data_IF_804639521401
#
_entry.id   IF_804639521401
#
_cell.length_a   1.000
_cell.length_b   1.000
_cell.length_c   1.000
_cell.angle_alpha   90.00
_cell.angle_beta   90.00
_cell.angle_gamma   90.00
#
_symmetry.space_group_name_H-M   'P 1'
#
loop_
_entity.id
_entity.type
_entity.pdbx_description
1 polymer ?
#
# COMPACT_ATOMS: atom_id res chain seq x y z
N UNK A 1 16.92 9.40 1.38
CA UNK A 1 15.73 8.16 0.41
C UNK A 1 14.54 8.43 0.78
N UNK A 2 13.66 9.07 0.09
CA UNK A 2 12.28 9.52 -0.09
C UNK A 2 11.17 8.32 -0.62
N UNK A 3 10.25 8.67 0.66
CA UNK A 3 9.70 7.71 0.65
C UNK A 3 8.34 7.49 0.00
N UNK A 4 8.61 8.43 -1.52
CA UNK A 4 8.04 7.88 -2.60
C UNK A 4 9.31 6.95 -3.68
N UNK A 5 10.68 7.48 -2.98
CA UNK A 5 11.92 6.34 -3.93
C UNK A 5 11.35 4.77 -3.98
N UNK A 6 10.88 4.57 -2.05
CA UNK A 6 10.57 3.29 -1.73
C UNK A 6 9.46 2.93 -2.16
N UNK A 7 8.17 3.65 -2.27
CA UNK A 7 7.22 3.22 -3.06
C UNK A 7 6.89 3.07 -4.26
N UNK A 8 7.87 3.64 -5.06
CA UNK A 8 8.16 2.70 -6.67
C UNK A 8 8.17 1.20 -6.50
N UNK A 9 8.65 0.68 -5.46
CA UNK A 9 9.20 -0.85 -5.76
C UNK A 9 7.95 -1.82 -5.05
N UNK A 10 6.88 -0.73 -5.08
CA UNK A 10 5.59 -1.64 -4.77
C UNK A 10 4.50 -1.37 -5.64
N UNK A 11 4.72 -0.94 -7.04
CA UNK A 11 3.59 -0.26 -7.90
C UNK A 11 3.17 -1.59 -8.30
N UNK A 12 1.75 -2.05 -8.08
CA UNK A 12 1.09 -2.61 -8.69
C UNK A 12 1.43 -4.05 -8.02
N UNK A 13 1.88 -4.33 -6.90
CA UNK A 13 2.53 -5.15 -5.99
C UNK A 13 1.62 -5.22 -5.05
N UNK A 14 1.33 -6.78 -4.54
CA UNK A 14 0.34 -6.42 -3.67
C UNK A 14 0.90 -5.81 -2.06
N UNK A 15 0.19 -5.72 -1.39
CA UNK A 15 0.84 -4.56 -0.29
C UNK A 15 -0.24 -4.21 0.89
N UNK A 16 0.27 -3.97 2.21
CA UNK A 16 -0.34 -3.70 3.25
C UNK A 16 -0.27 -2.38 3.41
N UNK A 17 -0.74 -1.46 3.09
CA UNK A 17 -0.63 0.01 3.69
C UNK A 17 -1.60 0.88 4.77
N UNK A 18 -0.76 1.08 5.70
CA UNK A 18 -1.22 1.49 6.96
C UNK A 18 -0.96 3.52 6.87
N UNK A 19 -2.49 4.23 6.94
CA UNK A 19 -2.50 5.25 7.07
C UNK A 19 -3.14 5.89 8.56
N UNK A 20 -2.24 6.83 9.00
CA UNK A 20 -2.82 7.38 9.89
C UNK A 20 -3.49 8.63 9.81
N UNK A 21 -4.74 9.06 10.20
CA UNK A 21 -5.76 10.60 10.24
C UNK A 21 -5.64 10.82 11.48
N UNK A 22 -5.01 11.80 11.91
CA UNK A 22 -5.47 12.44 13.09
C UNK A 22 -5.21 11.54 14.18
N UNK A 23 -5.64 10.79 15.11
CA UNK A 23 -5.55 9.64 16.34
C UNK A 23 -5.95 8.63 15.57
N UNK A 24 -6.13 7.87 14.67
CA UNK A 24 -7.08 6.64 14.37
C UNK A 24 -5.41 6.73 12.78
N UNK A 25 -5.07 4.93 13.46
CA UNK A 25 -4.67 4.35 12.81
C UNK A 25 -5.08 3.53 11.19
N UNK A 26 -5.35 3.46 9.67
CA UNK A 26 -6.08 2.73 9.22
C UNK A 26 -5.52 1.57 9.18
N UNK A 27 -6.10 0.54 8.17
CA UNK A 27 -4.83 -0.25 7.20
C UNK A 27 -6.07 -1.30 5.83
N UNK A 28 -4.91 -0.80 4.93
CA UNK A 28 -5.44 -1.36 3.75
C UNK A 28 -4.70 -2.03 3.02
N UNK A 29 -5.66 -3.19 2.22
CA UNK A 29 -4.83 -3.84 1.42
C UNK A 29 -5.24 -3.85 -0.21
N UNK A 30 -3.81 -4.23 -0.65
CA UNK A 30 -4.82 -3.31 -1.78
C UNK A 30 -2.96 -3.64 -2.98
N UNK A 31 -3.28 -2.55 -3.76
CA UNK A 31 -2.07 -2.07 -4.28
C UNK A 31 -1.84 -0.42 -4.95
N UNK A 32 -0.78 -0.34 -5.38
CA UNK A 32 -0.54 1.12 -5.38
C UNK A 32 -0.39 1.19 -6.59
N UNK A 33 -1.05 1.95 -7.58
CA UNK A 33 -1.28 1.61 -9.25
C UNK A 33 -0.43 3.01 -9.74
N UNK A 34 -0.23 3.95 -8.75
CA UNK A 34 0.16 5.27 -9.51
C UNK A 34 0.65 6.35 -8.36
N UNK A 35 2.15 6.57 -8.58
CA UNK A 35 2.48 7.46 -7.26
C UNK A 35 2.55 9.17 -8.38
N UNK A 36 2.11 9.77 -7.50
CA UNK A 36 1.99 11.43 -7.70
C UNK A 36 3.31 12.22 -6.72
N UNK A 37 2.94 13.38 -7.03
CA UNK A 37 4.24 14.25 -5.96
C UNK A 37 3.03 14.28 -4.82
N UNK A 38 3.83 14.12 -3.77
CA UNK A 38 2.79 13.64 -2.84
C UNK A 38 1.69 12.78 -2.46
N UNK A 39 1.16 12.04 -3.51
CA UNK A 39 0.09 11.38 -3.20
C UNK A 39 0.50 10.07 -4.08
N UNK A 40 -0.33 8.73 -3.33
CA UNK A 40 0.08 7.57 -4.38
C UNK A 40 -1.97 7.73 -4.49
N UNK A 41 -2.39 6.92 -5.95
CA UNK A 41 -3.57 6.18 -6.32
C UNK A 41 -3.20 4.87 -5.66
N UNK A 42 -4.61 4.41 -4.62
CA UNK A 42 -4.19 2.72 -4.02
C UNK A 42 -5.73 2.51 -4.28
N UNK A 43 -5.43 1.65 -4.74
CA UNK A 43 -6.62 0.66 -5.03
C UNK A 43 -6.65 -0.80 -4.10
N UNK A 44 -8.29 -0.98 -3.11
CA UNK A 44 -7.89 -1.84 -2.56
C UNK A 44 -8.43 -3.15 -2.89
N UNK A 45 -8.57 -4.32 -2.00
CA UNK A 45 -8.51 -5.84 -2.50
C UNK A 45 -10.75 -5.86 -3.35
N UNK A 46 -11.03 -4.53 -2.45
CA UNK A 46 -12.43 -4.49 -3.04
C UNK A 46 -13.23 -3.59 -4.32
N UNK A 47 -11.71 -3.41 -4.83
CA UNK A 47 -11.52 -2.53 -6.18
C UNK A 47 -12.09 -1.08 -5.56
N UNK A 48 -12.27 -0.15 -4.84
CA UNK A 48 -12.15 0.68 -4.31
C UNK A 48 -11.07 1.59 -4.52
N UNK A 49 -11.10 2.89 -5.09
CA UNK A 49 -9.91 3.67 -5.30
C UNK A 49 -9.71 5.05 -4.37
N UNK A 50 -8.08 5.07 -4.00
CA UNK A 50 -8.23 6.07 -3.16
C UNK A 50 -6.68 7.26 -3.35
N UNK A 51 -7.51 8.23 -3.11
CA UNK A 51 -5.95 9.26 -3.48
C UNK A 51 -5.55 9.33 -1.92
N UNK A 52 -4.18 9.13 -1.85
CA UNK A 52 -3.62 9.27 -0.59
C UNK A 52 -2.33 10.00 0.10
N UNK A 53 -2.30 10.91 0.71
CA UNK A 53 -1.14 11.87 0.49
C UNK A 53 0.10 11.16 1.39
N UNK A 54 0.86 11.21 0.36
CA UNK A 54 1.92 10.67 1.20
C UNK A 54 2.29 10.83 2.13
N UNK A 55 2.26 11.98 2.72
CA UNK A 55 2.36 12.34 4.31
C UNK A 55 1.14 11.52 5.60
N UNK A 56 0.44 11.29 5.28
CA UNK A 56 -0.61 10.11 5.97
C UNK A 56 -0.06 8.57 6.47
N UNK A 57 1.23 8.47 5.01
CA UNK A 57 1.38 6.90 4.62
C UNK A 57 2.28 6.76 6.23
N UNK A 58 1.90 5.91 6.75
CA UNK A 58 2.56 5.21 8.34
C UNK A 58 3.46 3.83 7.98
N UNK A 59 3.13 3.71 7.19
CA UNK A 59 3.86 2.51 6.64
C UNK A 59 3.19 1.69 5.70
N UNK A 60 4.15 0.97 4.71
CA UNK A 60 3.87 -0.19 4.12
C UNK A 60 4.48 -1.01 3.96
N UNK A 61 4.47 -2.71 3.39
CA UNK A 61 5.00 -3.86 3.52
C UNK A 61 4.05 -4.69 2.30
N UNK A 62 4.89 -5.53 2.04
CA UNK A 62 4.77 -6.51 0.97
C UNK A 62 3.42 -7.47 1.90
N UNK A 63 2.70 -8.14 0.77
CA UNK A 63 1.72 -9.00 1.18
C UNK A 63 2.67 -10.18 1.07
N UNK A 64 2.53 -10.71 2.40
CA UNK A 64 3.53 -12.33 1.97
C UNK A 64 2.96 -13.20 1.69
N UNK A 65 2.17 -13.59 0.71
CA UNK A 65 1.45 -14.92 0.39
C UNK A 65 1.99 -16.00 0.32
N UNK A 66 2.30 -16.68 1.08
CA UNK A 66 3.28 -17.29 0.88
C UNK A 66 2.77 -18.44 0.06
N UNK A 67 2.62 -18.80 -0.31
CA UNK A 67 2.09 -19.31 -1.36
C UNK A 67 2.62 -20.34 -1.11
N UNK A 68 2.36 -20.06 -1.21
CA UNK A 68 2.68 -20.95 -0.75
C UNK A 68 2.76 -21.89 -0.74
N UNK A 69 2.49 -21.80 -0.57
CA UNK A 69 2.30 -22.30 -0.04
C UNK A 69 1.54 -23.20 -0.42
N UNK A 70 1.57 -23.11 -0.11
CA UNK A 70 0.76 -23.57 -0.30
C UNK A 70 0.60 -24.56 -0.60
N UNK A 71 0.83 -24.80 -0.60
CA UNK A 71 0.54 -25.53 -0.39
C UNK A 71 0.19 -26.20 -0.39
N UNK A 72 0.38 -26.49 -0.21
CA UNK A 72 0.52 -27.24 -0.08
C UNK A 72 0.21 -28.11 -0.11
N UNK A 73 0.83 -28.21 0.33
CA UNK A 73 0.23 -29.07 0.17
C UNK A 73 0.19 -29.29 0.54
#
# INVERSE_FOLDING_TARGET
>A
MRLEDVLREYINIPCHLGIREQSMQLYYSGVIEEIGEGWIRFVDNSRFEYIVPTASISYVRKSERREKKKRNE
#
